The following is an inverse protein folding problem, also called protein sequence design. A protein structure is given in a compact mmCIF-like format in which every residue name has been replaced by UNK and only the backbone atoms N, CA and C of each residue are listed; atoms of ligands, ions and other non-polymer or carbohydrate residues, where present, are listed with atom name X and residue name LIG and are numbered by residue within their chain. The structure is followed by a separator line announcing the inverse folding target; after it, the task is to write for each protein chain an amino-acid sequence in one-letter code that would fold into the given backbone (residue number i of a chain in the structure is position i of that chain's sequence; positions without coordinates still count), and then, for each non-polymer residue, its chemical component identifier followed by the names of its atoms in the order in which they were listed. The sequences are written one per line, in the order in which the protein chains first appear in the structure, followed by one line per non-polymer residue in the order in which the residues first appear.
data_IF_511444798441
#
_entry.id   IF_511444798441
#
_cell.length_a   1.000
_cell.length_b   1.000
_cell.length_c   1.000
_cell.angle_alpha   90.00
_cell.angle_beta   90.00
_cell.angle_gamma   90.00
#
_symmetry.space_group_name_H-M   'P 1'
#
loop_
_entity.id
_entity.type
_entity.pdbx_description
1 polymer ?
#
# COMPACT_ATOMS: atom_id res chain seq x y z
N UNK A 1 -17.48 -25.10 -26.15
CA UNK A 1 -17.89 -24.66 -24.51
C UNK A 1 -18.44 -22.64 -25.14
N UNK A 2 -18.83 -22.52 -24.02
CA UNK A 2 -19.20 -20.81 -24.44
C UNK A 2 -17.59 -20.02 -23.30
N UNK A 3 -17.49 -19.18 -24.58
CA UNK A 3 -15.28 -18.47 -24.19
C UNK A 3 -16.58 -17.52 -22.83
N UNK A 4 -15.99 -18.14 -21.21
CA UNK A 4 -15.77 -16.94 -20.83
C UNK A 4 -15.51 -15.88 -20.75
N UNK A 5 -15.61 -14.71 -19.93
CA UNK A 5 -15.40 -12.97 -20.26
C UNK A 5 -14.68 -13.02 -18.96
N UNK A 6 -13.42 -12.70 -18.85
CA UNK A 6 -12.37 -11.87 -17.90
C UNK A 6 -12.31 -10.61 -17.98
N UNK A 7 -12.26 -9.94 -16.81
CA UNK A 7 -12.28 -8.92 -16.40
C UNK A 7 -11.38 -8.37 -15.79
N UNK A 8 -10.06 -7.72 -15.52
CA UNK A 8 -8.90 -7.09 -14.37
C UNK A 8 -9.92 -6.16 -13.61
N UNK A 9 -9.93 -6.24 -12.22
CA UNK A 9 -11.39 -5.74 -11.04
C UNK A 9 -9.43 -4.96 -10.30
N UNK A 10 -8.91 -5.40 -9.79
CA UNK A 10 -7.66 -5.14 -9.33
C UNK A 10 -6.23 -5.84 -9.24
N UNK A 11 -5.14 -4.77 -8.84
CA UNK A 11 -3.88 -5.66 -9.10
C UNK A 11 -3.62 -4.77 -7.82
N UNK A 12 -2.67 -6.18 -7.13
CA UNK A 12 -2.24 -6.07 -5.86
C UNK A 12 -0.77 -6.79 -6.52
N UNK A 13 0.68 -5.73 -6.17
CA UNK A 13 2.02 -6.20 -5.99
C UNK A 13 2.71 -5.90 -4.25
N UNK A 14 3.71 -6.50 -4.64
CA UNK A 14 4.41 -6.55 -3.59
C UNK A 14 5.97 -5.97 -4.00
N UNK A 15 7.09 -5.55 -3.55
CA UNK A 15 7.86 -4.81 -3.28
C UNK A 15 9.15 -4.90 -2.05
N UNK A 16 10.06 -5.51 -2.31
CA UNK A 16 11.32 -5.00 -0.92
C UNK A 16 12.45 -4.24 -1.80
N UNK A 17 12.36 -3.20 -0.63
CA UNK A 17 13.92 -2.64 -0.73
C UNK A 17 15.06 -3.34 -0.05
N UNK A 18 16.38 -4.24 -0.63
CA UNK A 18 17.02 -4.86 0.15
C UNK A 18 18.02 -3.63 1.01
N UNK A 19 18.70 -3.90 2.09
CA UNK A 19 19.23 -3.11 2.30
C UNK A 19 18.76 -1.73 3.29
N UNK A 20 17.25 -1.99 3.01
CA UNK A 20 16.42 -0.45 3.38
C UNK A 20 15.78 -0.83 4.52
N UNK A 21 15.94 0.09 5.79
CA UNK A 21 15.32 0.09 6.91
C UNK A 21 14.09 0.98 6.74
N UNK A 22 12.83 0.96 7.51
CA UNK A 22 11.88 2.12 7.28
C UNK A 22 11.47 2.49 8.60
N UNK A 23 11.64 3.89 9.00
CA UNK A 23 11.20 4.33 10.12
C UNK A 23 9.86 5.12 10.13
N UNK A 24 9.23 3.68 10.51
CA UNK A 24 7.81 4.01 10.30
C UNK A 24 7.10 4.84 11.09
N UNK A 25 7.73 5.38 12.00
CA UNK A 25 6.93 6.67 12.74
C UNK A 25 7.55 7.87 12.24
N UNK A 26 8.65 8.19 11.74
CA UNK A 26 9.04 9.31 10.80
C UNK A 26 8.13 8.96 9.08
N UNK A 27 8.07 7.72 9.02
CA UNK A 27 7.31 7.95 7.59
C UNK A 27 5.69 8.73 7.75
N UNK A 28 5.13 7.74 9.00
CA UNK A 28 3.95 8.38 9.19
C UNK A 28 3.59 9.68 9.85
N UNK A 29 4.60 10.83 9.75
CA UNK A 29 4.77 11.89 10.19
C UNK A 29 5.10 12.90 8.52
N UNK A 30 5.55 12.26 7.93
CA UNK A 30 6.35 12.92 6.31
C UNK A 30 5.05 12.75 5.49
N UNK A 31 3.99 11.59 5.43
CA UNK A 31 3.14 11.19 4.33
C UNK A 31 1.64 11.49 4.56
N UNK A 32 1.34 12.39 4.51
CA UNK A 32 0.09 13.45 4.18
C UNK A 32 -0.98 12.04 4.22
N UNK A 33 -1.71 11.79 4.85
CA UNK A 33 -2.81 10.86 4.92
C UNK A 33 -2.47 9.77 5.67
N UNK A 34 -0.98 9.39 5.67
CA UNK A 34 -0.74 7.95 6.34
C UNK A 34 -1.27 7.54 7.83
N UNK A 35 -1.77 6.66 7.84
CA UNK A 35 -2.03 5.93 8.93
C UNK A 35 -1.53 4.76 9.75
N UNK A 36 -0.47 5.35 11.18
CA UNK A 36 -0.12 4.19 11.61
C UNK A 36 -0.32 4.03 12.68
N UNK A 37 -1.02 2.79 13.55
CA UNK A 37 -1.18 2.47 14.35
C UNK A 37 -0.62 0.97 14.74
N UNK A 38 0.08 0.78 15.83
CA UNK A 38 1.18 -0.48 15.68
C UNK A 38 -0.06 -1.38 16.38
N UNK A 39 -0.66 -1.32 17.49
CA UNK A 39 -1.60 -2.23 18.15
C UNK A 39 -2.96 -2.54 16.89
N UNK A 40 -2.96 -2.30 16.22
CA UNK A 40 -4.38 -2.38 15.53
C UNK A 40 -3.64 -3.51 14.22
N UNK A 41 -2.10 -2.51 13.32
CA UNK A 41 -1.46 -3.45 12.69
C UNK A 41 -0.27 -2.90 12.44
N UNK A 42 1.07 -3.82 11.98
CA UNK A 42 1.97 -3.59 12.41
C UNK A 42 3.26 -2.61 11.38
N UNK A 43 2.18 -2.79 10.06
CA UNK A 43 2.92 -1.64 9.00
C UNK A 43 2.27 -0.55 9.10
N UNK A 44 2.65 0.61 8.43
CA UNK A 44 2.38 2.06 7.99
C UNK A 44 1.02 1.80 6.60
N UNK A 45 0.09 2.25 6.88
CA UNK A 45 -1.45 2.40 5.64
C UNK A 45 -1.02 3.69 4.82
N UNK A 46 -0.75 3.87 3.81
CA UNK A 46 -0.55 5.08 3.06
C UNK A 46 -1.80 5.03 1.70
N UNK A 47 -2.16 6.32 1.24
CA UNK A 47 -3.12 6.68 0.23
C UNK A 47 -2.80 7.35 -0.79
N UNK A 48 -1.74 6.69 -2.05
CA UNK A 48 -1.06 7.84 -2.45
C UNK A 48 -2.95 8.73 -3.86
N UNK A 49 -2.11 9.78 -3.27
CA UNK A 49 -3.54 10.84 -4.27
C UNK A 49 -3.45 10.11 -5.94
N UNK A 50 -2.44 9.62 -6.36
CA UNK A 50 -2.27 9.26 -7.77
C UNK A 50 -2.11 7.98 -7.69
N UNK A 51 -2.43 6.77 -8.88
CA UNK A 51 -4.14 7.50 -9.81
C UNK A 51 -4.75 7.79 -8.57
N UNK A 52 -5.64 9.04 -8.84
CA UNK A 52 -6.75 9.45 -7.67
C UNK A 52 -7.62 8.32 -8.05
N UNK A 53 -8.98 7.67 -7.40
CA UNK A 53 -9.89 6.75 -7.43
C UNK A 53 -10.63 7.35 -8.93
#
# INVERSE_FOLDING_TARGET
MPKAKTRIENVVVSVTYEGTEFDLKKLARILDGANYNPERFPGISYRSEFPPR
#
